data_IF_185750852320
#
_entry.id   IF_185750852320
#
_cell.length_a   1.000
_cell.length_b   1.000
_cell.length_c   1.000
_cell.angle_alpha   90.00
_cell.angle_beta   90.00
_cell.angle_gamma   90.00
#
_symmetry.space_group_name_H-M   'P 1'
#
loop_
_entity.id
_entity.type
_entity.pdbx_description
1 polymer ?
#
# COMPACT_ATOMS: atom_id res chain seq x y z
N UNK A 1 4.51 4.33 -11.78
CA UNK A 1 3.37 4.47 -12.57
C UNK A 1 3.10 2.51 -13.39
N UNK A 2 2.17 2.20 -13.72
CA UNK A 2 2.02 0.83 -13.95
C UNK A 2 1.33 0.41 -15.21
N UNK A 3 1.68 -1.00 -15.90
CA UNK A 3 0.93 -1.46 -16.88
C UNK A 3 1.26 -2.55 -17.69
N UNK A 4 2.20 -2.32 -18.36
CA UNK A 4 2.89 -3.99 -18.76
C UNK A 4 3.96 -4.02 -17.55
N UNK A 5 4.74 -3.37 -17.52
CA UNK A 5 6.08 -3.49 -16.70
C UNK A 5 5.48 -3.31 -15.17
N UNK A 6 5.57 -3.48 -14.02
CA UNK A 6 4.95 -3.21 -12.68
C UNK A 6 5.16 -1.56 -12.11
N UNK A 7 6.59 -0.98 -12.36
CA UNK A 7 7.76 0.10 -12.25
C UNK A 7 7.68 1.04 -13.37
N UNK A 8 6.86 1.74 -14.35
CA UNK A 8 6.64 2.58 -15.64
C UNK A 8 6.65 3.59 -14.83
N UNK A 9 6.62 4.69 -15.67
CA UNK A 9 6.12 6.16 -15.63
C UNK A 9 4.60 6.10 -15.78
N UNK A 10 3.84 6.82 -14.94
CA UNK A 10 4.60 8.36 -14.30
C UNK A 10 5.15 8.11 -12.55
N UNK A 11 6.30 8.88 -12.55
CA UNK A 11 6.70 8.34 -11.14
C UNK A 11 6.01 9.26 -10.05
N UNK A 12 5.53 9.25 -9.08
CA UNK A 12 5.21 9.71 -7.82
C UNK A 12 6.35 10.15 -6.49
N UNK A 13 7.15 11.43 -7.28
CA UNK A 13 8.08 11.62 -6.29
C UNK A 13 9.06 12.53 -5.96
N UNK A 14 9.03 13.17 -4.81
CA UNK A 14 9.62 14.39 -4.85
C UNK A 14 10.73 14.71 -5.85
N UNK A 15 10.82 15.38 -6.22
CA UNK A 15 11.55 16.36 -7.18
C UNK A 15 11.36 15.28 -9.20
N UNK A 16 10.29 15.05 -9.22
CA UNK A 16 9.61 14.76 -10.54
C UNK A 16 8.19 15.09 -10.44
N UNK A 17 8.42 16.51 -11.09
CA UNK A 17 7.36 17.64 -11.52
C UNK A 17 6.41 17.28 -12.66
N UNK A 18 6.62 16.22 -13.11
CA UNK A 18 5.37 15.54 -14.28
C UNK A 18 4.10 15.61 -14.23
N UNK A 19 3.34 16.31 -14.80
CA UNK A 19 2.30 16.69 -14.64
C UNK A 19 1.28 14.88 -14.79
N UNK A 20 0.48 14.81 -13.80
CA UNK A 20 -0.60 13.82 -14.17
C UNK A 20 -1.46 13.83 -15.58
N UNK A 21 -1.60 12.86 -16.28
CA UNK A 21 -3.04 13.18 -17.34
C UNK A 21 -3.31 11.88 -17.85
N UNK A 22 -4.42 12.27 -18.25
CA UNK A 22 -5.78 11.12 -18.51
C UNK A 22 -5.09 10.10 -19.20
N UNK A 23 -5.24 9.09 -18.87
CA UNK A 23 -4.73 7.53 -19.43
C UNK A 23 -3.40 7.29 -18.80
N UNK A 24 -3.04 8.00 -17.97
CA UNK A 24 -1.80 7.10 -17.27
C UNK A 24 -2.60 6.09 -16.06
N UNK A 25 -1.74 5.00 -15.22
CA UNK A 25 -2.23 4.25 -14.13
C UNK A 25 -1.33 4.68 -13.75
N UNK A 26 -1.19 4.60 -12.08
CA UNK A 26 -0.22 4.29 -11.11
C UNK A 26 -0.46 3.67 -10.17
N UNK A 27 0.37 3.52 -9.32
CA UNK A 27 -0.21 2.81 -7.75
C UNK A 27 0.23 4.33 -6.93
N UNK A 28 -0.85 4.41 -5.73
CA UNK A 28 -0.59 5.20 -4.84
C UNK A 28 0.07 3.96 -3.52
N UNK A 29 1.03 4.38 -2.80
CA UNK A 29 1.22 3.31 -1.85
C UNK A 29 2.19 4.00 -0.79
N UNK A 30 1.57 4.70 0.19
CA UNK A 30 2.28 5.67 1.19
C UNK A 30 2.41 4.38 2.35
N UNK A 31 3.32 4.56 2.61
CA UNK A 31 4.00 3.48 3.88
C UNK A 31 4.71 4.11 5.07
N UNK A 32 4.20 3.82 6.28
CA UNK A 32 5.21 4.21 7.33
C UNK A 32 5.84 2.58 8.27
N UNK A 33 7.21 3.12 8.33
CA UNK A 33 7.65 2.28 9.12
C UNK A 33 7.83 2.31 10.35
N UNK A 34 7.80 1.64 11.33
CA UNK A 34 8.00 2.04 13.21
C UNK A 34 9.12 0.90 13.51
N UNK A 35 10.43 1.40 13.97
CA UNK A 35 11.17 0.79 14.25
C UNK A 35 10.59 -0.18 15.68
N UNK A 36 11.04 -1.38 15.36
CA UNK A 36 11.09 -2.57 16.15
C UNK A 36 9.60 -2.77 16.26
N UNK A 37 8.56 -2.37 15.68
CA UNK A 37 7.47 -2.70 15.89
C UNK A 37 6.81 -3.27 14.60
N UNK A 38 6.98 -2.95 12.86
CA UNK A 38 6.56 -2.94 11.83
C UNK A 38 6.32 -2.21 10.98
N UNK A 39 5.55 -2.50 10.20
CA UNK A 39 5.11 -1.44 9.06
C UNK A 39 4.14 -1.43 8.68
N UNK A 40 2.98 -0.51 8.16
CA UNK A 40 2.14 -0.44 7.92
C UNK A 40 2.42 0.62 6.38
N UNK A 41 1.66 -0.09 5.10
CA UNK A 41 1.19 0.34 3.80
C UNK A 41 -0.29 0.47 3.50
N UNK A 42 -0.95 1.04 2.89
CA UNK A 42 -1.96 0.91 1.76
C UNK A 42 -1.59 1.11 0.48
N UNK A 43 -1.85 0.36 -0.54
CA UNK A 43 -1.62 0.32 -1.67
C UNK A 43 -3.06 0.53 -2.24
N UNK A 44 -2.96 1.13 -3.56
CA UNK A 44 -4.20 1.43 -4.30
C UNK A 44 -3.53 1.53 -5.89
N UNK A 45 -4.48 1.12 -6.72
CA UNK A 45 -4.25 1.74 -8.15
C UNK A 45 -5.17 2.55 -8.48
N UNK A 46 -4.92 3.60 -9.56
CA UNK A 46 -5.38 4.45 -9.86
C UNK A 46 -4.87 5.00 -11.40
N UNK A 47 -6.48 4.81 -11.49
CA UNK A 47 -6.63 5.84 -13.62
C UNK A 47 -7.17 6.81 -13.52
N UNK A 48 -6.09 7.88 -14.32
CA UNK A 48 -6.13 9.36 -14.06
C UNK A 48 -7.04 9.43 -15.54
N UNK A 49 -8.06 10.35 -15.17
CA UNK A 49 -9.36 10.16 -16.01
C UNK A 49 -9.65 11.76 -16.78
N UNK A 50 -10.53 11.86 -17.27
CA UNK A 50 -10.75 13.56 -17.72
C UNK A 50 -11.08 14.35 -16.22
N UNK A 51 -11.81 13.66 -15.71
CA UNK A 51 -12.36 14.22 -14.38
C UNK A 51 -11.87 14.10 -13.33
N UNK A 52 -10.31 13.58 -13.34
CA UNK A 52 -10.35 13.15 -12.12
C UNK A 52 -9.17 11.77 -11.86
N UNK A 53 -9.07 11.09 -10.46
CA UNK A 53 -9.07 10.02 -10.62
C UNK A 53 -9.59 8.51 -10.38
N UNK A 54 -9.86 7.30 -10.82
CA UNK A 54 -10.46 6.66 -10.24
C UNK A 54 -9.84 5.14 -9.77
N UNK A 55 -10.35 4.45 -9.04
CA UNK A 55 -9.78 3.78 -8.12
C UNK A 55 -9.94 2.49 -8.79
N UNK A 56 -9.07 1.66 -9.07
CA UNK A 56 -9.32 0.51 -9.49
C UNK A 56 -9.03 -1.25 -8.77
N UNK A 57 -8.03 -0.61 -7.50
CA UNK A 57 -8.32 -1.78 -6.28
C UNK A 57 -9.58 -2.07 -5.96
N UNK A 58 -10.46 -2.94 -5.54
CA UNK A 58 -11.84 -3.18 -5.18
C UNK A 58 -11.37 -3.46 -3.88
N UNK A 59 -10.08 -3.54 -3.07
CA UNK A 59 -10.74 -3.90 -1.39
C UNK A 59 -10.57 -2.92 -0.44
N UNK A 60 -11.17 -2.70 0.68
CA UNK A 60 -11.60 -2.16 1.60
C UNK A 60 -10.40 -1.90 1.85
N UNK A 61 -10.06 -0.41 2.12
CA UNK A 61 -9.06 0.39 3.32
C UNK A 61 -9.22 -0.12 4.65
N UNK A 62 -10.14 -0.46 5.18
CA UNK A 62 -9.88 -1.11 6.84
C UNK A 62 -9.35 -1.80 7.36
N UNK A 63 -8.74 -1.85 8.52
CA UNK A 63 -8.11 -2.91 9.06
C UNK A 63 -9.14 -4.49 9.29
N UNK A 64 -8.70 -4.86 8.66
CA UNK A 64 -9.14 -6.32 9.05
C UNK A 64 -8.43 -6.95 10.00
N UNK A 65 -9.39 -7.57 10.89
CA UNK A 65 -8.05 -8.39 11.95
C UNK A 65 -9.08 -10.14 11.55
N UNK A 66 -7.41 -10.72 11.09
CA UNK A 66 -7.83 -11.85 11.14
C UNK A 66 -7.70 -12.72 12.66
N UNK A 67 -8.39 -13.35 13.30
CA UNK A 67 -8.48 -14.11 14.01
C UNK A 67 -7.93 -15.53 13.70
N UNK A 68 -6.45 -15.96 13.82
CA UNK A 68 -6.02 -17.22 13.78
C UNK A 68 -4.80 -17.55 13.90
N UNK A 69 -4.12 -16.45 14.76
CA UNK A 69 -2.99 -17.50 15.36
C UNK A 69 -3.08 -17.59 16.71
N UNK A 70 -3.40 -19.28 16.99
CA UNK A 70 -3.14 -20.08 17.71
C UNK A 70 -1.42 -19.52 18.44
N UNK A 71 -1.33 -18.61 19.34
CA UNK A 71 -0.16 -18.78 19.80
C UNK A 71 -0.11 -20.34 20.85
N UNK A 72 0.53 -21.10 20.23
CA UNK A 72 1.35 -21.83 21.16
C UNK A 72 2.36 -21.35 21.67
N UNK A 73 2.00 -21.14 22.54
CA UNK A 73 2.63 -20.68 24.40
C UNK A 73 3.97 -21.21 24.53
N UNK A 74 4.93 -20.28 24.12
CA UNK A 74 6.44 -20.64 24.57
C UNK A 74 6.14 -20.01 26.02
N UNK A 75 5.70 -21.01 27.26
CA UNK A 75 6.02 -20.95 28.13
C UNK A 75 7.15 -20.42 28.68
N UNK A 76 7.20 -19.26 29.07
CA UNK A 76 8.05 -18.30 29.74
C UNK A 76 7.51 -19.39 31.30
N UNK A 77 8.25 -20.56 31.53
CA UNK A 77 8.26 -20.50 33.32
C UNK A 77 9.05 -19.23 34.01
N UNK A 78 8.22 -18.79 34.61
CA UNK A 78 8.52 -17.97 35.82
C UNK A 78 7.88 -18.64 37.48
N UNK A 79 9.30 -18.89 38.20
CA UNK A 79 8.54 -19.62 39.46
C UNK A 79 8.39 -20.93 39.53
N UNK A 80 9.17 -21.53 40.50
CA UNK A 80 10.06 -21.78 41.83
C UNK A 80 11.24 -21.68 41.59
#
# INVERSE_FOLDING_TARGET
GIGLEIDELPLLAKGFPQPLETGMVFAFEPKFIFPGIGAVALEDDYAVTEEGVEKLTHADDTIIVIDGVSNSNHQISNSK
#
